data_IF_349703418168
#
_entry.id   IF_349703418168
#
_cell.length_a   1.000
_cell.length_b   1.000
_cell.length_c   1.000
_cell.angle_alpha   90.00
_cell.angle_beta   90.00
_cell.angle_gamma   90.00
#
_symmetry.space_group_name_H-M   'P 1'
#
loop_
_entity.id
_entity.type
_entity.pdbx_description
1 polymer ?
#
# COMPACT_ATOMS: atom_id res chain seq x y z
N UNK A 1 36.02 -6.98 -59.03
CA UNK A 1 34.64 -6.57 -58.06
C UNK A 1 34.76 -7.66 -57.10
N UNK A 2 35.49 -7.66 -56.22
CA UNK A 2 34.57 -8.33 -55.06
C UNK A 2 35.31 -9.86 -55.19
N UNK A 3 36.39 -10.66 -54.61
CA UNK A 3 36.31 -11.46 -53.84
C UNK A 3 36.37 -11.17 -52.36
N UNK A 4 35.48 -11.57 -51.66
CA UNK A 4 35.42 -12.05 -50.34
C UNK A 4 34.88 -13.24 -50.33
N UNK A 5 35.49 -14.64 -50.60
CA UNK A 5 35.62 -15.52 -49.63
C UNK A 5 35.38 -15.61 -48.18
N UNK A 6 34.33 -15.82 -47.84
CA UNK A 6 34.12 -16.01 -46.73
C UNK A 6 34.95 -17.53 -46.23
N UNK A 7 35.67 -17.20 -46.02
CA UNK A 7 36.88 -18.32 -44.59
C UNK A 7 36.19 -17.96 -43.16
N UNK A 8 34.97 -18.58 -43.43
CA UNK A 8 34.74 -19.57 -42.18
C UNK A 8 36.23 -19.64 -41.26
N UNK A 9 36.21 -18.71 -40.82
CA UNK A 9 37.49 -18.99 -39.19
C UNK A 9 36.67 -20.03 -38.27
N UNK A 10 37.13 -20.94 -38.64
CA UNK A 10 36.76 -22.49 -38.37
C UNK A 10 37.53 -22.12 -37.29
N UNK A 11 37.27 -21.38 -35.77
CA UNK A 11 38.10 -21.37 -34.64
C UNK A 11 38.18 -22.75 -34.07
N UNK A 12 38.86 -23.62 -33.92
CA UNK A 12 39.35 -24.58 -33.52
C UNK A 12 38.98 -25.27 -32.39
N UNK A 13 37.58 -25.94 -31.92
CA UNK A 13 37.19 -26.11 -30.92
C UNK A 13 38.19 -26.84 -30.09
N UNK A 14 39.10 -26.32 -29.45
CA UNK A 14 40.09 -26.76 -28.43
C UNK A 14 39.10 -27.43 -27.42
N UNK A 15 38.58 -28.46 -27.64
CA UNK A 15 37.94 -29.27 -26.31
C UNK A 15 39.28 -29.79 -25.34
N UNK A 16 39.77 -28.81 -24.66
CA UNK A 16 40.83 -29.09 -23.74
C UNK A 16 40.16 -30.60 -23.29
N UNK A 17 41.28 -31.52 -23.59
CA UNK A 17 41.11 -32.46 -22.65
C UNK A 17 42.05 -32.68 -21.71
N UNK A 18 41.38 -32.80 -20.16
CA UNK A 18 40.91 -32.80 -18.84
C UNK A 18 42.08 -34.40 -18.83
N UNK A 19 43.23 -33.89 -18.38
CA UNK A 19 44.18 -35.29 -17.95
C UNK A 19 44.34 -35.03 -16.15
N UNK A 20 44.50 -35.94 -15.51
CA UNK A 20 44.28 -36.16 -14.39
C UNK A 20 45.68 -36.36 -13.34
N UNK A 21 46.46 -35.75 -12.91
CA UNK A 21 47.35 -35.35 -11.94
C UNK A 21 47.20 -35.88 -10.89
N UNK A 22 48.13 -37.15 -10.51
CA UNK A 22 48.28 -36.90 -9.05
C UNK A 22 49.68 -36.34 -8.36
N UNK A 23 49.39 -35.66 -7.10
CA UNK A 23 50.33 -35.06 -6.57
C UNK A 23 50.46 -35.64 -5.19
N UNK A 24 51.85 -35.93 -5.08
CA UNK A 24 52.18 -36.22 -3.76
C UNK A 24 52.75 -35.63 -2.74
N UNK A 25 52.08 -35.14 -1.79
CA UNK A 25 52.87 -34.23 -0.91
C UNK A 25 53.01 -34.98 0.79
N UNK A 26 53.49 -34.47 1.41
CA UNK A 26 53.67 -34.72 2.77
C UNK A 26 52.72 -34.25 3.77
N UNK A 27 52.58 -35.30 4.90
CA UNK A 27 50.85 -35.10 5.81
C UNK A 27 51.05 -33.80 6.09
N UNK A 28 52.20 -33.24 6.74
CA UNK A 28 52.26 -32.04 7.45
C UNK A 28 51.88 -30.83 6.09
N UNK A 29 52.06 -30.89 5.81
CA UNK A 29 51.94 -30.06 4.25
C UNK A 29 50.38 -29.81 3.49
N UNK A 30 49.84 -31.19 3.43
CA UNK A 30 48.37 -31.65 3.62
C UNK A 30 47.37 -30.85 4.49
N UNK A 31 47.48 -31.03 5.70
CA UNK A 31 46.88 -30.69 6.78
C UNK A 31 47.36 -29.24 7.40
N UNK A 32 48.53 -28.59 6.65
CA UNK A 32 48.65 -27.45 7.12
C UNK A 32 48.20 -26.35 6.26
N UNK A 33 47.35 -27.20 4.53
CA UNK A 33 46.98 -26.17 3.54
C UNK A 33 45.43 -26.76 3.91
N UNK A 34 45.03 -27.39 4.20
CA UNK A 34 43.19 -28.30 5.07
C UNK A 34 43.23 -26.86 5.59
N UNK A 35 43.86 -26.34 6.79
CA UNK A 35 43.55 -25.88 7.55
C UNK A 35 43.70 -24.51 7.46
N UNK A 36 44.04 -24.03 6.63
CA UNK A 36 44.02 -22.25 5.47
C UNK A 36 43.27 -21.68 4.89
N UNK A 37 43.27 -23.03 3.94
CA UNK A 37 42.26 -23.18 2.45
C UNK A 37 40.73 -23.22 2.75
N UNK A 38 39.90 -22.67 1.92
CA UNK A 38 38.43 -22.98 2.03
C UNK A 38 38.35 -24.31 1.23
N UNK A 39 37.06 -25.22 1.34
CA UNK A 39 36.32 -26.54 0.59
C UNK A 39 37.25 -26.22 -0.72
N UNK A 40 37.77 -27.41 -1.41
CA UNK A 40 38.65 -27.52 -2.71
C UNK A 40 39.73 -26.37 -3.15
N UNK A 41 40.12 -25.86 -1.79
CA UNK A 41 40.98 -24.39 -2.23
C UNK A 41 42.47 -25.26 -2.83
N UNK A 42 43.11 -26.30 -2.00
CA UNK A 42 43.92 -27.09 -2.73
C UNK A 42 44.13 -27.44 -4.01
N UNK A 43 43.34 -27.89 -4.54
CA UNK A 43 43.15 -28.32 -5.77
C UNK A 43 43.30 -26.85 -6.87
N UNK A 44 42.78 -25.94 -6.66
CA UNK A 44 42.86 -24.65 -7.18
C UNK A 44 44.55 -24.06 -7.56
N UNK A 45 44.82 -24.20 -6.08
CA UNK A 45 46.18 -23.59 -5.51
C UNK A 45 47.67 -24.88 -7.07
N UNK A 46 47.27 -25.93 -6.69
CA UNK A 46 48.08 -26.51 -7.45
C UNK A 46 47.68 -26.57 -8.95
N UNK A 47 46.49 -26.08 -9.78
CA UNK A 47 46.02 -26.10 -10.81
C UNK A 47 46.46 -24.61 -11.75
N UNK A 48 46.59 -24.06 -10.23
CA UNK A 48 47.26 -22.25 -10.68
C UNK A 48 49.11 -22.28 -11.04
N UNK A 49 49.46 -23.21 -10.23
CA UNK A 49 50.88 -23.41 -10.05
C UNK A 49 51.03 -24.29 -11.22
N UNK A 50 50.31 -25.30 -11.42
CA UNK A 50 50.75 -25.79 -12.79
C UNK A 50 50.09 -25.26 -14.39
N UNK A 51 49.12 -24.11 -14.52
CA UNK A 51 49.01 -23.74 -15.19
C UNK A 51 50.08 -22.44 -15.12
N UNK A 52 50.77 -21.79 -14.36
CA UNK A 52 51.51 -20.77 -14.49
C UNK A 52 52.83 -21.64 -14.86
N UNK A 53 53.27 -22.24 -14.42
CA UNK A 53 54.73 -23.64 -15.20
C UNK A 53 54.11 -23.36 -16.69
N UNK A 54 52.99 -23.61 -17.03
CA UNK A 54 52.82 -24.41 -18.08
C UNK A 54 53.12 -23.18 -19.47
N UNK A 55 52.28 -21.97 -18.73
CA UNK A 55 51.70 -20.86 -19.78
C UNK A 55 51.89 -19.27 -19.14
N UNK A 56 53.07 -18.92 -18.31
CA UNK A 56 53.10 -18.15 -17.28
C UNK A 56 52.01 -16.92 -16.35
N UNK A 57 52.83 -16.11 -15.88
CA UNK A 57 51.49 -14.76 -15.18
C UNK A 57 50.99 -15.01 -15.41
N UNK A 58 50.76 -14.37 -16.91
CA UNK A 58 49.25 -13.77 -17.36
C UNK A 58 48.46 -14.25 -17.60
N UNK A 59 48.66 -15.58 -17.93
CA UNK A 59 47.05 -16.77 -17.93
C UNK A 59 46.61 -16.76 -16.93
N UNK A 60 47.48 -17.22 -15.71
CA UNK A 60 46.98 -17.62 -14.30
C UNK A 60 46.29 -15.82 -14.28
N UNK A 61 46.51 -14.65 -14.29
CA UNK A 61 45.73 -14.02 -14.46
C UNK A 61 44.66 -13.61 -15.07
N UNK A 62 44.62 -14.13 -16.01
CA UNK A 62 43.54 -14.32 -17.36
C UNK A 62 42.57 -15.26 -16.54
N UNK A 63 42.98 -16.27 -16.05
CA UNK A 63 41.87 -17.18 -15.76
C UNK A 63 40.86 -16.45 -14.49
N UNK A 64 41.60 -15.77 -13.53
CA UNK A 64 41.36 -15.04 -12.23
C UNK A 64 39.98 -14.19 -12.61
N UNK A 65 40.36 -13.20 -13.64
CA UNK A 65 39.65 -12.34 -14.20
C UNK A 65 38.65 -12.80 -14.92
N UNK A 66 38.67 -13.81 -15.43
CA UNK A 66 37.45 -14.64 -16.32
C UNK A 66 36.79 -15.53 -15.16
N UNK A 67 37.09 -16.15 -13.92
CA UNK A 67 36.37 -16.45 -12.94
C UNK A 67 35.48 -15.06 -12.29
N UNK A 68 35.80 -14.09 -11.64
CA UNK A 68 35.41 -13.24 -11.14
C UNK A 68 34.50 -12.60 -11.93
N UNK A 69 34.53 -12.24 -13.42
CA UNK A 69 33.70 -11.82 -13.69
C UNK A 69 32.33 -12.49 -13.98
N UNK A 70 32.64 -13.66 -14.15
CA UNK A 70 31.55 -15.04 -14.18
C UNK A 70 30.50 -14.64 -12.70
N UNK A 71 31.56 -14.76 -11.40
CA UNK A 71 30.48 -14.73 -10.72
C UNK A 71 30.02 -13.18 -10.32
N UNK A 72 30.65 -11.72 -10.77
CA UNK A 72 29.94 -10.83 -10.90
C UNK A 72 28.69 -10.58 -11.97
N UNK A 73 28.66 -11.13 -12.94
CA UNK A 73 27.64 -11.47 -13.81
C UNK A 73 26.63 -12.70 -12.89
N UNK A 74 26.88 -13.34 -12.43
CA UNK A 74 26.21 -14.30 -11.22
C UNK A 74 24.94 -13.26 -10.78
N UNK A 75 25.91 -12.87 -9.90
CA UNK A 75 25.55 -11.49 -8.94
C UNK A 75 24.33 -11.21 -9.41
N UNK A 76 24.79 -10.34 -10.11
CA UNK A 76 23.84 -8.82 -11.26
C UNK A 76 22.85 -9.86 -11.88
N UNK A 77 22.71 -11.25 -12.31
CA UNK A 77 21.59 -11.95 -12.36
C UNK A 77 20.62 -12.08 -11.56
N UNK A 78 21.21 -12.45 -10.31
CA UNK A 78 20.42 -12.39 -9.29
C UNK A 78 20.07 -11.53 -8.83
N UNK A 79 20.58 -10.39 -8.59
CA UNK A 79 20.08 -8.96 -8.09
C UNK A 79 18.50 -8.93 -9.08
N UNK A 80 19.20 -8.77 -10.35
CA UNK A 80 18.07 -8.41 -11.52
C UNK A 80 16.46 -9.06 -11.08
N UNK A 81 16.96 -10.35 -10.52
CA UNK A 81 15.67 -11.28 -10.43
C UNK A 81 14.68 -11.15 -9.52
N UNK A 82 15.49 -10.39 -8.47
CA UNK A 82 14.75 -9.90 -7.23
C UNK A 82 14.44 -8.39 -7.29
N UNK A 83 14.79 -7.65 -8.21
CA UNK A 83 14.42 -6.53 -8.51
C UNK A 83 13.38 -6.54 -9.33
N UNK A 84 13.01 -7.71 -10.20
CA UNK A 84 11.52 -7.85 -11.25
C UNK A 84 10.22 -8.04 -10.10
N UNK A 85 10.92 -9.35 -8.75
CA UNK A 85 10.34 -9.86 -8.19
C UNK A 85 9.53 -8.73 -7.35
N UNK A 86 10.27 -8.15 -6.82
CA UNK A 86 10.14 -6.66 -5.94
C UNK A 86 9.13 -5.71 -6.62
N UNK A 87 9.41 -5.28 -8.30
CA UNK A 87 8.60 -4.76 -8.69
C UNK A 87 7.43 -5.11 -8.86
N UNK A 88 7.03 -6.54 -9.25
CA UNK A 88 5.57 -7.22 -9.85
C UNK A 88 4.94 -7.04 -7.58
N UNK A 89 5.78 -6.99 -6.72
CA UNK A 89 4.81 -7.07 -5.35
C UNK A 89 4.53 -5.08 -5.26
N UNK A 90 5.40 -4.43 -6.14
CA UNK A 90 4.99 -2.82 -6.11
C UNK A 90 3.61 -2.78 -6.69
N UNK A 91 3.35 -3.53 -7.58
CA UNK A 91 2.20 -3.63 -8.70
C UNK A 91 1.68 -3.85 -8.23
N UNK A 92 1.32 -4.51 -7.02
CA UNK A 92 -0.03 -5.43 -6.81
C UNK A 92 -0.14 -4.33 -5.20
N UNK A 93 0.73 -4.50 -4.52
CA UNK A 93 0.37 -2.99 -3.42
C UNK A 93 0.06 -1.89 -4.46
N UNK A 94 0.24 -1.27 -5.08
CA UNK A 94 -0.27 0.05 -5.97
C UNK A 94 -1.74 -0.21 -6.19
N UNK A 95 -2.38 -1.73 -6.75
CA UNK A 95 -3.95 -1.70 -7.00
C UNK A 95 -4.82 -2.39 -5.87
N UNK A 96 -4.07 -2.75 -4.71
CA UNK A 96 -4.46 -2.88 -3.74
C UNK A 96 -5.22 -1.23 -2.72
N UNK A 97 -3.66 -0.29 -2.64
CA UNK A 97 -3.99 0.88 -2.16
C UNK A 97 -5.13 1.85 -3.22
N UNK A 98 -5.08 1.81 -4.64
CA UNK A 98 -6.39 2.28 -5.39
C UNK A 98 -7.97 1.31 -5.12
N UNK A 99 -8.00 -0.07 -4.58
CA UNK A 99 -9.28 -0.32 -4.23
C UNK A 99 -9.55 -0.29 -3.32
N UNK A 100 -8.35 -0.17 -2.14
CA UNK A 100 -8.98 1.15 -1.13
C UNK A 100 -9.16 1.95 -1.05
N UNK A 101 -8.45 3.13 -1.41
CA UNK A 101 -9.00 4.19 -2.09
C UNK A 101 -10.71 4.50 -2.68
N UNK A 102 -10.78 3.76 -3.54
CA UNK A 102 -11.82 3.34 -3.95
C UNK A 102 -13.20 3.35 -3.49
N UNK A 103 -12.98 2.20 -2.34
CA UNK A 103 -13.96 2.05 -0.88
C UNK A 103 -14.14 2.87 0.00
N UNK A 104 -13.07 3.86 -0.02
CA UNK A 104 -13.13 5.07 1.17
C UNK A 104 -14.18 5.70 0.42
N UNK A 105 -13.86 6.59 -1.03
CA UNK A 105 -14.30 7.21 -1.68
C UNK A 105 -15.79 6.90 -1.56
N UNK A 106 -16.39 5.68 -1.87
CA UNK A 106 -17.65 4.75 -1.77
C UNK A 106 -18.13 5.54 -0.76
N UNK A 107 -17.55 5.11 0.47
CA UNK A 107 -18.19 5.25 1.73
C UNK A 107 -18.35 6.67 2.25
N UNK A 108 -17.30 7.39 1.87
CA UNK A 108 -17.49 9.05 2.22
C UNK A 108 -18.82 9.25 1.26
N UNK A 109 -19.01 9.34 -0.08
CA UNK A 109 -20.21 9.29 -0.70
C UNK A 109 -21.34 8.99 -0.41
N UNK A 110 -21.10 7.13 0.95
CA UNK A 110 -22.36 7.30 1.28
C UNK A 110 -22.66 8.21 2.54
N UNK A 111 -21.49 8.34 3.05
CA UNK A 111 -21.97 9.51 4.42
C UNK A 111 -22.44 10.51 4.17
N UNK A 112 -21.86 11.24 3.00
CA UNK A 112 -22.60 12.20 2.46
C UNK A 112 -24.41 12.17 2.26
N UNK A 113 -24.47 11.50 1.74
CA UNK A 113 -25.79 11.09 1.29
C UNK A 113 -26.81 10.70 2.35
N UNK A 114 -26.19 10.18 3.36
CA UNK A 114 -26.78 9.66 4.54
C UNK A 114 -27.14 10.91 5.26
N UNK A 115 -26.10 12.09 4.98
CA UNK A 115 -26.05 13.63 5.43
C UNK A 115 -26.91 13.94 5.18
N UNK A 116 -27.15 14.41 4.08
CA UNK A 116 -28.32 15.24 3.18
C UNK A 116 -29.83 14.51 3.75
N UNK A 117 -29.75 13.27 3.48
CA UNK A 117 -31.19 12.84 4.28
C UNK A 117 -31.15 12.87 5.55
N UNK A 118 -30.43 13.41 6.54
CA UNK A 118 -30.95 13.48 7.68
C UNK A 118 -31.22 15.13 7.93
N UNK A 119 -30.68 16.22 7.02
CA UNK A 119 -30.91 17.44 7.12
C UNK A 119 -32.31 17.61 6.48
N UNK A 120 -32.85 16.87 5.55
CA UNK A 120 -34.48 16.41 5.10
C UNK A 120 -35.25 16.19 6.11
N UNK A 121 -35.29 14.77 7.01
CA UNK A 121 -35.69 15.12 8.24
C UNK A 121 -35.45 15.66 9.26
N UNK A 122 -34.64 16.93 9.66
CA UNK A 122 -34.86 17.39 10.45
C UNK A 122 -35.64 19.02 9.66
N UNK A 123 -35.69 19.18 8.49
CA UNK A 123 -36.34 20.30 7.95
C UNK A 123 -38.01 19.71 8.56
N UNK A 124 -38.12 18.51 8.29
CA UNK A 124 -39.59 18.15 8.55
C UNK A 124 -39.79 18.38 9.80
N UNK A 125 -39.33 18.06 10.65
CA UNK A 125 -39.15 18.00 12.44
C UNK A 125 -38.86 19.75 12.98
N UNK A 126 -38.35 20.66 12.29
CA UNK A 126 -37.88 21.93 13.04
C UNK A 126 -38.79 23.11 11.93
N UNK A 127 -39.12 22.56 11.09
CA UNK A 127 -39.87 23.76 10.12
C UNK A 127 -41.08 23.54 10.24
N UNK A 128 -41.90 22.02 9.63
CA UNK A 128 -42.82 21.65 9.24
C UNK A 128 -43.35 21.29 10.47
N UNK A 129 -42.94 20.65 11.19
CA UNK A 129 -43.81 20.30 12.52
C UNK A 129 -44.03 19.17 12.14
N UNK A 130 -43.72 18.23 11.38
CA UNK A 130 -44.13 16.74 11.91
C UNK A 130 -43.75 15.61 12.29
N UNK A 131 -43.89 14.99 13.12
CA UNK A 131 -43.68 13.85 13.99
C UNK A 131 -43.07 12.76 12.97
N UNK A 132 -41.57 12.41 13.12
CA UNK A 132 -40.68 11.04 12.77
C UNK A 132 -40.39 10.29 13.63
N UNK A 133 -41.44 8.69 13.46
CA UNK A 133 -41.08 8.20 14.70
C UNK A 133 -39.95 6.72 13.52
N UNK A 134 -40.13 5.85 14.20
CA UNK A 134 -39.48 4.48 13.78
C UNK A 134 -39.66 3.46 12.41
N UNK A 135 -41.25 3.82 12.65
CA UNK A 135 -42.49 3.35 11.19
C UNK A 135 -42.91 4.03 10.42
N UNK A 136 -41.82 5.32 10.60
CA UNK A 136 -42.09 6.17 9.77
C UNK A 136 -41.65 6.10 8.47
N UNK A 137 -42.42 5.87 6.96
CA UNK A 137 -41.57 5.30 6.02
C UNK A 137 -40.45 5.71 4.96
N UNK A 138 -40.55 7.26 5.62
CA UNK A 138 -38.98 7.73 5.36
C UNK A 138 -37.91 7.52 5.87
N UNK A 139 -38.09 7.35 7.27
CA UNK A 139 -37.61 6.84 8.38
C UNK A 139 -36.78 5.50 7.93
N UNK A 140 -37.53 4.39 7.89
CA UNK A 140 -37.58 3.27 7.16
C UNK A 140 -36.72 3.02 5.88
N UNK A 141 -37.28 3.54 4.75
CA UNK A 141 -36.40 3.97 3.58
C UNK A 141 -34.98 4.62 3.90
N UNK A 142 -34.55 5.86 4.76
CA UNK A 142 -33.43 5.90 5.17
C UNK A 142 -32.46 4.90 5.94
N UNK A 143 -32.66 4.11 6.89
CA UNK A 143 -32.00 3.21 7.67
C UNK A 143 -31.85 1.98 6.53
N UNK A 144 -33.13 1.54 6.00
CA UNK A 144 -32.58 0.68 4.76
C UNK A 144 -31.60 0.67 3.74
N UNK A 145 -31.60 2.12 3.47
CA UNK A 145 -30.32 2.46 2.28
C UNK A 145 -29.02 3.05 3.01
N UNK A 146 -28.86 2.98 4.20
CA UNK A 146 -27.75 3.53 5.60
C UNK A 146 -27.32 2.23 5.72
N UNK A 147 -28.34 1.28 5.95
CA UNK A 147 -27.65 0.05 6.57
C UNK A 147 -27.73 0.23 7.76
N UNK A 148 -28.62 0.68 8.38
CA UNK A 148 -29.00 1.25 9.71
C UNK A 148 -30.28 0.74 10.24
N UNK A 149 -30.47 0.74 11.31
CA UNK A 149 -32.08 0.56 12.23
C UNK A 149 -32.70 1.95 12.23
N UNK A 150 -33.85 1.69 11.77
CA UNK A 150 -34.65 2.86 11.66
C UNK A 150 -34.93 3.87 13.34
N UNK A 151 -34.29 2.69 14.38
CA UNK A 151 -34.26 3.90 15.66
C UNK A 151 -33.07 4.39 15.27
N UNK A 152 -31.69 3.90 15.11
CA UNK A 152 -30.53 4.39 15.03
C UNK A 152 -30.42 5.68 13.98
N UNK A 153 -31.95 5.94 13.37
CA UNK A 153 -31.45 7.08 12.30
C UNK A 153 -31.95 8.07 13.32
N UNK A 154 -33.38 7.81 14.20
CA UNK A 154 -33.87 8.68 15.46
C UNK A 154 -33.22 8.72 16.12
N UNK A 155 -32.19 8.18 16.94
CA UNK A 155 -31.05 8.33 18.18
C UNK A 155 -29.86 9.58 17.58
N UNK A 156 -29.39 9.68 15.83
CA UNK A 156 -28.53 10.19 15.36
C UNK A 156 -29.09 11.88 15.02
N UNK A 157 -30.59 11.71 14.93
CA UNK A 157 -31.40 12.92 14.79
C UNK A 157 -31.64 13.85 15.87
N UNK A 158 -32.29 12.59 17.21
CA UNK A 158 -31.63 13.43 18.82
C UNK A 158 -30.83 13.88 18.99
N UNK A 159 -29.89 13.43 19.08
CA UNK A 159 -28.17 13.78 18.89
C UNK A 159 -27.98 15.41 18.60
N UNK A 160 -28.41 15.14 17.08
CA UNK A 160 -28.21 16.72 16.14
C UNK A 160 -29.56 17.63 16.76
N UNK A 161 -30.32 17.24 17.05
CA UNK A 161 -31.41 18.67 17.26
C UNK A 161 -31.79 18.26 18.56
N UNK A 162 -31.00 18.28 19.79
CA UNK A 162 -31.16 18.38 21.28
C UNK A 162 -31.93 19.20 21.97
N UNK A 163 -33.01 20.36 20.88
CA UNK A 163 -33.46 21.00 21.54
C UNK A 163 -35.16 21.02 20.78
N UNK A 164 -34.97 20.02 20.43
CA UNK A 164 -36.47 19.00 20.13
C UNK A 164 -37.12 18.44 20.90
N UNK A 165 -37.83 18.63 21.51
CA UNK A 165 -38.58 17.72 22.33
C UNK A 165 -39.24 16.42 22.11
N UNK A 166 -39.02 15.19 22.80
CA UNK A 166 -39.07 13.65 22.38
C UNK A 166 -40.58 13.49 22.01
N UNK A 167 -41.63 13.97 21.98
CA UNK A 167 -43.19 14.02 21.71
C UNK A 167 -43.15 14.05 19.96
N UNK A 168 -41.76 14.87 18.89
CA UNK A 168 -41.43 14.94 18.29
C UNK A 168 -41.26 13.26 17.17
N UNK A 169 -40.63 12.45 18.34
CA UNK A 169 -39.90 11.43 18.22
C UNK A 169 -41.52 10.22 18.28
N UNK A 170 -42.48 10.37 18.71
CA UNK A 170 -43.04 9.77 19.03
C UNK A 170 -44.32 8.95 18.05
N UNK A 171 -44.65 7.94 17.89
CA UNK A 171 -45.91 7.55 17.03
C UNK A 171 -47.01 7.62 17.71
N UNK A 172 -48.31 8.38 17.29
CA UNK A 172 -49.42 8.41 17.81
C UNK A 172 -50.01 9.78 18.23
N UNK A 173 -49.30 11.10 17.88
CA UNK A 173 -49.77 11.86 18.20
C UNK A 173 -51.03 12.46 16.40
N UNK A 174 -51.95 11.47 16.14
CA UNK A 174 -52.79 11.33 14.71
C UNK A 174 -53.67 12.31 15.06
N UNK A 175 -53.37 13.80 16.34
CA UNK A 175 -54.65 14.33 16.20
C UNK A 175 -54.84 15.72 17.05
N UNK A 176 -54.38 16.15 16.34
CA UNK A 176 -54.26 17.98 16.51
C UNK A 176 -53.65 18.27 17.51
N UNK A 177 -52.72 17.84 18.01
CA UNK A 177 -51.29 18.42 19.28
C UNK A 177 -50.22 18.38 18.39
N UNK A 178 -50.15 19.22 17.65
CA UNK A 178 -48.75 19.02 16.98
C UNK A 178 -47.72 20.05 17.71
N UNK A 179 -46.55 19.21 17.53
CA UNK A 179 -45.67 19.82 18.75
C UNK A 179 -45.00 21.20 17.96
N UNK A 180 -44.54 22.51 18.61
CA UNK A 180 -44.38 23.73 18.39
C UNK A 180 -43.02 23.57 17.86
N UNK A 181 -42.53 23.45 16.71
CA UNK A 181 -41.74 23.64 16.60
C UNK A 181 -40.06 24.55 16.31
N UNK A 182 -39.70 24.07 17.07
CA UNK A 182 -38.16 25.32 17.39
C UNK A 182 -37.95 26.09 16.07
N UNK A 183 -38.17 26.46 15.10
CA UNK A 183 -37.90 27.26 14.21
C UNK A 183 -39.28 27.99 13.60
N UNK A 184 -40.35 27.42 14.13
CA UNK A 184 -41.65 28.20 13.71
C UNK A 184 -41.80 29.78 14.10
N UNK A 185 -40.65 30.44 14.69
CA UNK A 185 -40.95 32.04 14.91
C UNK A 185 -39.31 32.45 14.51
N UNK A 186 -39.36 33.31 13.51
CA UNK A 186 -38.13 34.00 12.92
C UNK A 186 -37.56 35.03 13.83
N UNK A 187 -37.32 34.83 15.22
CA UNK A 187 -36.78 35.66 16.38
C UNK A 187 -35.89 34.67 16.98
N UNK A 188 -35.28 33.05 16.29
CA UNK A 188 -34.65 32.53 17.24
C UNK A 188 -33.21 31.53 16.13
N UNK A 189 -33.24 31.80 14.67
CA UNK A 189 -32.95 31.19 13.76
C UNK A 189 -31.65 32.00 13.75
N UNK A 190 -30.55 32.12 14.60
CA UNK A 190 -29.15 32.49 14.61
C UNK A 190 -28.18 32.40 15.65
N UNK A 191 -27.90 30.38 16.01
CA UNK A 191 -27.03 30.22 16.85
C UNK A 191 -26.80 28.51 16.80
N UNK A 192 -26.05 28.18 15.73
CA UNK A 192 -25.22 27.08 15.83
C UNK A 192 -25.47 25.90 15.12
N UNK A 193 -24.12 26.31 14.08
CA UNK A 193 -23.83 25.16 13.44
C UNK A 193 -22.02 25.59 13.07
N UNK A 194 -21.91 25.33 14.07
CA UNK A 194 -20.28 25.47 13.73
C UNK A 194 -19.51 23.99 13.88
N UNK A 195 -19.73 23.82 12.19
CA UNK A 195 -18.85 22.12 11.52
C UNK A 195 -18.43 21.74 12.47
N UNK A 196 -18.56 20.22 12.44
CA UNK A 196 -18.68 19.10 13.25
C UNK A 196 -18.23 18.06 12.38
N UNK A 197 -16.97 17.55 12.04
CA UNK A 197 -16.66 16.56 11.02
C UNK A 197 -16.30 15.37 11.78
N UNK A 198 -16.57 13.98 10.93
CA UNK A 198 -16.44 13.15 11.72
C UNK A 198 -14.90 12.75 11.45
N UNK A 199 -14.16 11.91 12.97
CA UNK A 199 -12.95 11.70 13.39
C UNK A 199 -12.77 10.18 12.50
N UNK A 200 -11.48 9.84 12.36
CA UNK A 200 -11.00 8.25 12.17
C UNK A 200 -11.26 7.41 12.80
N UNK A 201 -12.35 7.44 13.95
CA UNK A 201 -12.24 6.73 15.30
C UNK A 201 -14.01 6.90 15.82
N UNK A 202 -14.99 7.77 15.15
CA UNK A 202 -16.47 7.71 15.07
C UNK A 202 -16.36 8.53 16.44
N UNK A 203 -15.82 9.17 16.62
CA UNK A 203 -15.73 10.13 18.33
C UNK A 203 -16.30 11.72 17.25
N UNK A 204 -17.06 12.17 17.45
CA UNK A 204 -17.26 13.88 17.51
C UNK A 204 -16.70 14.90 17.44
N UNK A 205 -15.16 15.40 17.04
CA UNK A 205 -14.88 16.28 17.65
C UNK A 205 -14.74 17.94 16.90
N UNK A 206 -14.36 18.89 17.21
CA UNK A 206 -14.84 20.28 16.52
C UNK A 206 -14.04 20.01 15.65
N UNK A 207 -14.13 20.92 14.50
CA UNK A 207 -13.08 21.55 13.28
C UNK A 207 -11.69 21.82 12.90
N UNK A 208 -11.84 22.32 14.09
CA UNK A 208 -10.84 23.39 14.53
C UNK A 208 -9.07 23.30 14.53
N UNK A 209 -9.13 21.56 13.52
CA UNK A 209 -8.06 21.57 14.10
C UNK A 209 -7.47 20.30 12.50
N UNK A 210 -7.47 20.54 11.62
CA UNK A 210 -7.24 19.66 10.19
C UNK A 210 -7.01 20.78 8.90
N UNK A 211 -6.95 22.24 9.50
CA UNK A 211 -6.28 22.84 8.30
C UNK A 211 -4.61 22.44 8.02
N UNK A 212 -3.81 21.90 9.30
CA UNK A 212 -2.49 22.32 9.13
C UNK A 212 -1.97 20.91 8.70
N UNK A 213 -2.42 19.86 8.11
CA UNK A 213 -2.13 18.36 7.61
C UNK A 213 -2.17 18.68 5.97
N UNK A 214 -2.70 19.57 5.23
CA UNK A 214 -2.95 19.89 3.95
C UNK A 214 -2.27 21.06 3.64
N UNK A 215 -1.20 21.40 4.20
CA UNK A 215 -0.49 22.82 3.39
C UNK A 215 0.15 21.47 2.59
N UNK A 216 0.26 22.30 1.06
CA UNK A 216 1.47 21.40 0.40
C UNK A 216 2.95 21.58 0.75
N UNK A 217 3.71 20.43 0.95
CA UNK A 217 4.88 20.84 1.50
C UNK A 217 5.47 21.68 0.22
N UNK A 218 5.99 23.13 0.56
CA UNK A 218 6.67 24.09 0.12
C UNK A 218 8.14 23.11 -0.46
N UNK A 219 7.82 22.83 -1.85
CA UNK A 219 9.40 21.87 -2.10
C UNK A 219 10.62 22.87 -2.38
N UNK A 220 10.89 23.62 -1.29
CA UNK A 220 11.67 24.58 -1.44
C UNK A 220 12.61 24.12 0.18
N UNK A 221 11.77 23.44 1.15
CA UNK A 221 11.77 23.31 2.51
C UNK A 221 13.23 22.49 3.01
N UNK A 222 13.63 22.12 1.72
CA UNK A 222 15.26 21.35 2.38
C UNK A 222 15.82 21.67 0.94
N UNK A 223 17.12 23.11 1.52
CA UNK A 223 17.83 23.82 0.76
C UNK A 223 18.91 24.40 1.90
#
# INVERSE_FOLDING_TARGET
MNETSDEEMNIPDTEERMVQVAVEVPESVRDGAKAKLPYGGMSQVIREELNRVAFGEEMGQRSRLESRLEDVREERDKLQRERRELNAKLENLEDQAKDIERKLDDLTTQEDRYEAKLESLEYNIRIEGRNLFADHGQVESIAAEAGKSPEGVIKDLKHRNPDVPDEAFLSGLDGGGGFSPPDKNPKSSLKSAKNIGYGKDGEMRPLEEREEKYRPRDPDADN
#
